data_IF_157643540232
#
_entry.id   IF_157643540232
#
_cell.length_a   1.000
_cell.length_b   1.000
_cell.length_c   1.000
_cell.angle_alpha   90.00
_cell.angle_beta   90.00
_cell.angle_gamma   90.00
#
_symmetry.space_group_name_H-M   'P 1'
#
loop_
_entity.id
_entity.type
_entity.pdbx_description
1 polymer ?
#
# COMPACT_ATOMS: atom_id res chain seq x y z
N UNK A 1 -4.78 -18.15 -11.96
CA UNK A 1 -3.43 -17.48 -11.34
C UNK A 1 -3.84 -16.03 -11.44
N UNK A 2 -4.63 -14.92 -10.87
CA UNK A 2 -4.85 -13.88 -10.84
C UNK A 2 -3.53 -13.11 -10.10
N UNK A 3 -2.93 -12.66 -11.05
CA UNK A 3 -1.81 -11.59 -10.48
C UNK A 3 -1.95 -10.48 -10.00
N UNK A 4 -1.98 -10.18 -8.53
CA UNK A 4 -2.51 -9.10 -7.97
C UNK A 4 -1.93 -8.18 -7.27
N UNK A 5 -1.42 -7.27 -7.19
CA UNK A 5 -0.80 -6.70 -6.23
C UNK A 5 -1.21 -5.68 -5.24
N UNK A 6 -1.13 -6.17 -3.98
CA UNK A 6 -2.08 -5.41 -2.56
C UNK A 6 -0.95 -5.07 -1.61
N UNK A 7 -1.13 -3.85 -0.64
CA UNK A 7 -0.10 -3.39 0.09
C UNK A 7 -0.21 -4.07 1.36
N UNK A 8 0.58 -4.44 2.02
CA UNK A 8 0.78 -4.43 3.55
C UNK A 8 1.56 -4.09 4.29
N UNK A 9 1.46 -3.60 5.89
CA UNK A 9 2.22 -3.26 6.30
C UNK A 9 3.09 -4.13 7.13
N UNK A 10 4.85 -4.01 7.96
CA UNK A 10 4.95 -4.53 8.47
C UNK A 10 5.76 -3.39 9.86
N UNK A 11 5.99 -3.96 10.65
CA UNK A 11 6.75 -3.06 11.87
C UNK A 11 7.99 -4.01 11.91
N UNK A 12 8.71 -3.09 12.40
CA UNK A 12 10.48 -3.57 12.40
C UNK A 12 10.76 -3.18 13.70
N UNK A 13 12.30 -3.90 13.97
CA UNK A 13 12.47 -3.52 15.31
C UNK A 13 13.19 -1.90 15.06
N UNK A 14 12.80 -1.53 16.01
CA UNK A 14 13.24 0.31 15.80
C UNK A 14 15.45 0.53 16.12
N UNK A 15 16.05 -0.99 16.76
CA UNK A 15 17.29 -0.75 16.99
C UNK A 15 17.99 -1.51 15.94
N UNK A 16 16.63 -2.63 15.23
CA UNK A 16 17.87 -3.58 14.28
C UNK A 16 16.29 -3.00 13.03
N UNK A 17 16.35 -2.98 12.18
CA UNK A 17 15.57 -2.80 10.89
C UNK A 17 15.35 -4.06 10.29
N UNK A 18 16.60 -5.24 9.96
CA UNK A 18 16.35 -6.36 9.93
C UNK A 18 15.30 -7.54 10.42
N UNK A 19 14.82 -7.05 11.59
CA UNK A 19 14.03 -8.13 12.46
C UNK A 19 12.44 -7.47 12.01
N UNK A 20 11.48 -8.18 11.52
CA UNK A 20 9.94 -7.77 11.18
C UNK A 20 9.60 -8.62 12.88
N UNK A 21 9.32 -7.55 13.87
CA UNK A 21 8.52 -7.69 14.58
C UNK A 21 6.84 -8.11 14.69
N UNK A 22 5.82 -7.24 13.75
CA UNK A 22 4.77 -7.88 13.28
C UNK A 22 4.79 -7.64 11.73
N UNK A 23 3.41 -7.95 11.15
CA UNK A 23 3.27 -7.60 10.15
C UNK A 23 1.77 -8.46 9.73
N UNK A 24 1.21 -7.25 9.26
CA UNK A 24 -0.30 -7.64 8.69
C UNK A 24 -0.77 -8.54 8.47
N UNK A 25 -1.74 -9.50 8.67
CA UNK A 25 -2.09 -10.46 8.45
C UNK A 25 -2.75 -10.95 7.15
N UNK A 26 -3.74 -9.77 6.23
CA UNK A 26 -4.35 -9.27 5.42
C UNK A 26 -3.74 -8.24 4.72
N UNK A 27 -3.95 -7.42 3.47
CA UNK A 27 -3.24 -6.55 2.54
C UNK A 27 -4.03 -5.65 3.42
N UNK A 28 -3.44 -4.14 3.95
CA UNK A 28 -3.93 -2.51 4.50
C UNK A 28 -5.13 -1.95 3.08
N UNK A 29 -4.52 -2.31 2.25
CA UNK A 29 -5.16 -1.97 0.78
C UNK A 29 -5.24 -3.07 -0.53
N UNK A 30 -6.21 -3.27 -1.25
CA UNK A 30 -5.96 -4.01 -2.00
C UNK A 30 -7.51 -3.15 -3.34
N UNK A 31 -6.79 -3.47 -4.63
CA UNK A 31 -7.39 -3.23 -5.71
C UNK A 31 -8.82 -3.26 -5.42
N UNK A 32 -9.79 -2.23 -5.14
CA UNK A 32 -11.30 -2.15 -5.09
C UNK A 32 -11.76 -1.39 -6.46
N UNK A 33 -11.38 -0.26 -6.38
CA UNK A 33 -11.91 0.87 -7.54
C UNK A 33 -11.66 0.90 -8.96
N UNK A 34 -12.11 1.15 -9.72
CA UNK A 34 -12.32 0.83 -11.25
C UNK A 34 -10.91 1.04 -12.05
N UNK A 35 -10.33 2.33 -11.67
CA UNK A 35 -8.83 2.70 -11.74
C UNK A 35 -7.50 1.90 -11.08
N UNK A 36 -8.09 1.10 -10.43
CA UNK A 36 -6.52 -0.33 -9.63
C UNK A 36 -6.97 -1.30 -10.64
N UNK A 37 -8.61 -1.25 -10.67
CA UNK A 37 -8.55 -3.09 -11.42
C UNK A 37 -8.09 -2.98 -12.90
N UNK A 38 -8.28 -1.57 -13.44
CA UNK A 38 -8.45 -1.74 -15.08
C UNK A 38 -7.53 -0.23 -15.53
N UNK A 39 -6.28 -1.14 -16.35
CA UNK A 39 -5.17 0.18 -16.82
C UNK A 39 -3.98 -0.67 -17.64
N UNK A 40 -2.85 -0.38 -17.97
CA UNK A 40 -2.10 -0.82 -18.36
C UNK A 40 -1.34 -2.38 -18.03
N UNK A 41 -1.79 -2.20 -16.71
CA UNK A 41 -1.44 -3.91 -15.92
C UNK A 41 -2.42 -3.76 -14.41
N UNK A 42 -3.42 -4.32 -14.74
CA UNK A 42 -4.86 -4.57 -13.83
C UNK A 42 -4.29 -4.59 -12.61
N UNK A 43 -5.46 -4.57 -11.30
CA UNK A 43 -5.18 -5.15 -10.24
C UNK A 43 -4.42 -4.93 -9.73
N UNK A 44 -3.58 -3.29 -9.25
CA UNK A 44 -2.61 -3.41 -8.94
C UNK A 44 -2.89 -2.21 -7.74
N UNK A 45 -2.55 -1.76 -6.56
CA UNK A 45 -1.83 -0.64 -5.87
C UNK A 45 -0.63 -1.42 -5.41
N UNK A 46 0.23 -0.07 -5.89
CA UNK A 46 1.56 0.25 -5.53
C UNK A 46 2.22 1.16 -4.41
N UNK A 47 2.82 1.06 -3.43
CA UNK A 47 3.08 1.91 -2.47
C UNK A 47 4.21 2.90 -3.36
N UNK A 48 3.99 4.12 -2.96
CA UNK A 48 5.02 4.82 -3.71
C UNK A 48 6.02 6.44 -2.60
N UNK A 49 4.69 6.59 -1.85
CA UNK A 49 5.28 7.63 -0.68
C UNK A 49 4.39 7.68 0.03
N UNK A 50 4.67 8.20 1.33
CA UNK A 50 3.81 8.75 2.41
C UNK A 50 4.25 9.48 3.12
N UNK A 51 3.35 10.23 3.69
CA UNK A 51 3.26 11.82 4.76
C UNK A 51 2.69 11.44 5.80
N UNK A 52 3.44 11.84 7.04
CA UNK A 52 2.93 11.14 8.54
C UNK A 52 2.50 12.94 9.16
N UNK A 53 1.41 12.92 9.53
CA UNK A 53 0.95 14.08 10.22
C UNK A 53 0.06 13.89 11.23
N UNK A 54 0.74 13.35 12.54
CA UNK A 54 0.65 13.82 13.44
C UNK A 54 -0.13 11.80 13.31
N UNK A 55 -1.37 11.46 13.29
CA UNK A 55 -1.75 10.10 13.69
C UNK A 55 -2.25 9.85 12.41
N UNK A 56 -2.22 10.50 11.04
CA UNK A 56 -2.56 10.31 9.83
C UNK A 56 -1.38 9.98 9.17
N UNK A 57 -1.38 8.99 8.09
CA UNK A 57 -0.69 8.78 6.95
C UNK A 57 -1.19 9.01 6.19
N UNK A 58 -1.05 10.27 5.05
CA UNK A 58 -1.31 9.68 3.99
C UNK A 58 -0.69 9.14 2.47
N UNK A 59 -1.30 8.38 2.27
CA UNK A 59 -0.24 7.13 1.52
C UNK A 59 -0.49 7.57 0.01
N UNK A 60 0.64 8.10 -0.88
CA UNK A 60 0.18 7.86 -2.46
C UNK A 60 1.05 6.75 -3.04
N UNK A 61 0.14 6.23 -4.33
CA UNK A 61 0.34 4.75 -4.67
C UNK A 61 0.08 4.99 -6.07
N UNK A 62 0.77 3.99 -6.78
CA UNK A 62 0.32 3.81 -8.38
C UNK A 62 -0.82 2.70 -8.37
N UNK A 63 -1.72 3.24 -9.19
CA UNK A 63 -2.80 2.29 -9.84
C UNK A 63 -2.51 1.58 -10.87
N UNK A 64 -2.98 0.90 -11.36
CA UNK A 64 -2.97 -0.46 -12.46
C UNK A 64 -1.84 -0.14 -13.65
N UNK A 65 -0.54 0.28 -13.25
CA UNK A 65 0.60 0.78 -13.99
C UNK A 65 0.44 2.41 -14.72
N UNK A 66 -0.92 2.89 -13.80
CA UNK A 66 -1.37 4.05 -15.16
C UNK A 66 -1.80 5.48 -14.68
N UNK A 67 -1.56 5.24 -13.23
CA UNK A 67 -2.28 6.89 -12.67
C UNK A 67 -1.74 6.83 -11.22
N UNK A 68 -1.79 7.43 -10.51
CA UNK A 68 -1.20 7.92 -9.16
C UNK A 68 -2.81 8.07 -8.28
N UNK A 69 -3.04 7.51 -6.76
CA UNK A 69 -4.23 8.18 -6.18
C UNK A 69 -3.72 8.45 -4.65
N UNK A 70 -4.63 8.70 -3.79
CA UNK A 70 -3.80 9.12 -2.25
C UNK A 70 -4.96 8.47 -1.58
N UNK A 71 -4.80 7.49 -0.57
CA UNK A 71 -5.43 7.48 0.77
C UNK A 71 -4.66 7.80 1.89
N UNK A 72 -6.17 7.87 3.31
CA UNK A 72 -5.56 7.88 4.52
C UNK A 72 -5.60 7.26 5.35
N UNK A 73 -4.91 7.13 6.31
CA UNK A 73 -4.64 6.01 7.16
C UNK A 73 -4.48 6.26 8.49
N UNK A 74 -4.92 5.67 9.28
CA UNK A 74 -4.38 5.84 11.15
C UNK A 74 -3.47 5.57 11.32
N UNK A 75 -2.61 5.79 12.19
CA UNK A 75 -1.40 4.83 13.01
C UNK A 75 -2.17 3.91 13.99
#
# INVERSE_FOLDING_TARGET
LEHRYCMGAVLLDLNDPSKVIARSGKPILEPEADYEKKGFFGDVVFACGALVEGDVVKMYYGVADTSMAACELSL
#
